data_IF_471377812732
#
_entry.id   IF_471377812732
#
_cell.length_a   1.000
_cell.length_b   1.000
_cell.length_c   1.000
_cell.angle_alpha   90.00
_cell.angle_beta   90.00
_cell.angle_gamma   90.00
#
_symmetry.space_group_name_H-M   'P 1'
#
loop_
_entity.id
_entity.type
_entity.pdbx_description
1 polymer ?
#
# COMPACT_ATOMS: atom_id res chain seq x y z
N UNK A 1 1.91 -11.06 10.82
CA UNK A 1 3.14 -9.61 10.33
C UNK A 1 2.56 -8.28 10.31
N UNK A 2 2.91 -7.04 10.81
CA UNK A 2 2.17 -5.89 10.12
C UNK A 2 3.46 -4.94 10.06
N UNK A 3 3.40 -4.29 9.13
CA UNK A 3 4.09 -3.09 8.87
C UNK A 3 3.18 -2.08 8.68
N UNK A 4 3.75 -0.78 9.78
CA UNK A 4 2.97 0.69 9.73
C UNK A 4 3.89 1.31 9.40
N UNK A 5 3.58 2.31 8.76
CA UNK A 5 4.27 3.58 8.08
C UNK A 5 3.14 4.83 8.81
N UNK A 6 3.86 5.50 9.99
CA UNK A 6 3.44 6.67 10.01
C UNK A 6 4.10 8.21 10.12
N UNK A 7 3.79 8.98 9.25
CA UNK A 7 3.70 10.35 8.88
C UNK A 7 3.23 11.33 9.68
N UNK A 8 3.80 12.59 9.80
CA UNK A 8 2.96 13.61 10.76
C UNK A 8 3.09 13.52 11.82
N UNK A 9 3.40 12.02 12.85
CA UNK A 9 3.16 12.00 13.88
C UNK A 9 3.62 12.83 15.32
N UNK A 10 3.53 13.03 16.29
CA UNK A 10 3.57 13.73 17.18
C UNK A 10 4.77 12.58 18.32
N UNK A 11 5.70 13.21 18.78
CA UNK A 11 6.98 12.38 19.76
C UNK A 11 6.47 11.24 20.17
N UNK A 12 4.79 11.84 21.27
CA UNK A 12 4.20 10.92 21.97
C UNK A 12 3.80 9.65 21.66
N UNK A 13 3.01 9.86 20.28
CA UNK A 13 2.26 9.04 19.35
C UNK A 13 3.77 7.68 19.08
N UNK A 14 4.51 8.51 18.41
CA UNK A 14 5.75 7.51 18.06
C UNK A 14 6.47 6.30 19.50
N UNK A 15 6.46 7.31 20.28
CA UNK A 15 6.96 6.35 21.38
C UNK A 15 6.01 5.47 22.23
N UNK A 16 4.66 5.88 22.31
CA UNK A 16 3.84 4.40 22.12
C UNK A 16 3.62 3.64 21.24
N UNK A 17 4.04 3.70 20.16
CA UNK A 17 3.87 2.71 18.78
C UNK A 17 5.65 1.96 19.25
N UNK A 18 6.50 2.82 19.49
CA UNK A 18 7.51 2.05 20.14
C UNK A 18 7.68 0.84 21.07
N UNK A 19 6.61 0.82 21.96
CA UNK A 19 6.48 0.26 23.08
C UNK A 19 5.79 -1.15 22.45
N UNK A 20 5.05 -1.73 21.57
CA UNK A 20 4.23 -2.48 21.00
C UNK A 20 5.38 -3.18 19.53
N UNK A 21 6.12 -2.39 18.94
CA UNK A 21 6.82 -2.24 17.60
C UNK A 21 8.04 -1.87 17.65
N UNK A 22 8.98 -2.62 16.49
CA UNK A 22 9.96 -2.02 16.46
C UNK A 22 10.41 -1.07 15.44
N UNK A 23 10.89 0.21 15.62
CA UNK A 23 11.49 0.89 14.55
C UNK A 23 12.16 1.08 13.98
N UNK A 24 11.87 0.59 12.36
CA UNK A 24 13.72 0.43 11.65
C UNK A 24 13.74 1.49 10.76
N UNK A 25 13.01 2.68 10.56
CA UNK A 25 13.03 3.83 10.09
C UNK A 25 12.30 5.51 10.81
N UNK A 26 12.49 6.35 10.60
CA UNK A 26 11.69 7.35 11.16
C UNK A 26 10.00 7.12 10.66
N UNK A 27 9.49 6.54 11.46
CA UNK A 27 7.77 6.48 11.48
C UNK A 27 7.39 5.22 10.65
N UNK A 28 8.89 3.90 10.75
CA UNK A 28 8.51 2.87 10.18
C UNK A 28 8.25 2.12 10.68
N UNK A 29 7.55 1.20 11.69
CA UNK A 29 7.20 0.45 12.76
C UNK A 29 6.95 -1.07 11.88
N UNK A 30 7.41 -2.08 12.80
CA UNK A 30 7.14 -3.35 12.49
C UNK A 30 6.96 -4.57 13.77
N UNK A 31 6.17 -4.98 13.38
CA UNK A 31 5.32 -5.83 14.41
C UNK A 31 4.86 -7.48 14.53
N UNK A 32 4.82 -8.29 15.05
CA UNK A 32 4.05 -9.25 15.21
C UNK A 32 2.63 -9.38 15.79
N UNK A 33 2.06 -8.79 15.51
CA UNK A 33 0.68 -8.96 16.53
C UNK A 33 -0.55 -9.69 15.97
N UNK A 34 -1.76 -9.93 16.77
CA UNK A 34 -2.87 -10.86 15.92
C UNK A 34 -3.62 -9.68 15.75
N UNK A 35 -4.66 -9.93 14.63
CA UNK A 35 -5.43 -8.95 14.61
C UNK A 35 -6.51 -8.22 15.01
N UNK A 36 -6.85 -8.64 16.21
CA UNK A 36 -7.85 -7.70 17.29
C UNK A 36 -6.79 -6.49 17.53
N UNK A 37 -5.45 -6.92 17.97
CA UNK A 37 -4.33 -5.52 18.93
C UNK A 37 -4.23 -4.57 17.30
N UNK A 38 -3.95 -5.11 16.11
CA UNK A 38 -4.02 -4.50 15.11
C UNK A 38 -5.26 -3.47 14.24
N UNK A 39 -6.35 -4.21 14.64
CA UNK A 39 -7.65 -3.20 14.57
C UNK A 39 -7.54 -2.52 15.64
N UNK A 40 -7.35 -2.49 16.81
CA UNK A 40 -7.42 -1.56 17.67
C UNK A 40 -5.85 -0.25 17.16
N UNK A 41 -4.74 -0.96 16.97
CA UNK A 41 -3.92 0.09 16.78
C UNK A 41 -4.17 0.64 15.27
N UNK A 42 -4.95 0.06 14.09
CA UNK A 42 -5.42 0.89 13.31
C UNK A 42 -6.53 1.87 13.76
N UNK A 43 -7.70 1.65 14.73
CA UNK A 43 -8.58 2.61 14.89
C UNK A 43 -7.73 3.62 15.91
N UNK A 44 -7.05 3.87 16.74
CA UNK A 44 -6.31 3.95 17.46
C UNK A 44 -5.74 5.57 16.56
N UNK A 45 -4.90 5.07 15.25
CA UNK A 45 -4.50 5.89 15.02
C UNK A 45 -5.31 7.07 13.53
N UNK A 46 -6.22 6.23 13.18
CA UNK A 46 -7.60 6.82 12.21
C UNK A 46 -8.50 7.98 12.77
N UNK A 47 -8.83 7.66 13.96
CA UNK A 47 -9.69 8.41 14.63
C UNK A 47 -9.32 8.88 15.71
N UNK A 48 -7.99 8.25 16.78
CA UNK A 48 -7.70 9.79 17.87
C UNK A 48 -6.52 10.49 17.38
N UNK A 49 -5.55 9.66 16.76
CA UNK A 49 -4.48 10.48 16.45
C UNK A 49 -4.55 11.32 15.08
N UNK A 50 -5.71 10.62 13.85
CA UNK A 50 -5.70 11.28 12.74
C UNK A 50 -4.52 11.94 11.73
N UNK A 51 -3.69 10.81 11.86
CA UNK A 51 -2.24 10.73 11.20
C UNK A 51 -2.19 10.13 10.43
N UNK A 52 -1.66 10.66 9.28
CA UNK A 52 -1.35 9.89 8.27
C UNK A 52 -0.89 8.58 8.26
N UNK A 53 -0.90 7.63 7.97
CA UNK A 53 -0.66 6.22 8.22
C UNK A 53 -1.11 4.61 6.69
N UNK A 54 0.00 4.28 6.33
CA UNK A 54 -0.54 2.70 5.75
C UNK A 54 -0.27 1.55 6.55
N UNK A 55 -1.07 0.89 6.74
CA UNK A 55 -0.41 -0.58 7.45
C UNK A 55 -0.77 -1.38 6.39
N UNK A 56 0.64 -2.09 6.11
CA UNK A 56 0.53 -3.43 5.64
C UNK A 56 0.33 -4.60 6.42
N UNK A 57 -0.08 -5.65 6.36
CA UNK A 57 -0.54 -6.83 7.29
C UNK A 57 -0.50 -7.83 6.35
N UNK A 58 0.01 -9.31 7.12
CA UNK A 58 -0.19 -10.61 6.53
C UNK A 58 -1.79 -11.15 6.69
N UNK A 59 -2.05 -11.38 5.28
CA UNK A 59 -3.72 -11.70 5.29
C UNK A 59 -3.72 -13.05 4.15
N UNK A 60 -4.53 -13.52 4.00
CA UNK A 60 -4.97 -14.79 2.72
C UNK A 60 -5.44 -14.49 1.95
N UNK A 61 -5.25 -13.23 1.42
CA UNK A 61 -5.14 -12.41 0.19
C UNK A 61 -4.29 -12.94 -0.98
N UNK A 62 -4.31 -12.99 -2.48
CA UNK A 62 -3.77 -13.26 -3.42
C UNK A 62 -2.22 -12.94 -3.22
N UNK A 63 -2.06 -11.85 -2.46
CA UNK A 63 -0.66 -10.76 -2.74
C UNK A 63 -0.40 -11.17 -1.26
N UNK A 64 -0.63 -12.49 -0.19
CA UNK A 64 -0.44 -12.22 1.06
C UNK A 64 -0.31 -11.19 1.70
N UNK A 65 -0.89 -10.43 1.88
CA UNK A 65 -1.05 -9.24 2.11
C UNK A 65 -2.52 -8.15 2.29
N UNK A 66 -2.61 -7.58 3.03
CA UNK A 66 -3.66 -6.56 3.29
C UNK A 66 -3.22 -5.08 3.67
N UNK A 67 -3.60 -4.12 2.55
CA UNK A 67 -3.23 -2.90 3.23
C UNK A 67 -4.24 -1.90 3.55
N UNK A 68 -3.71 -1.02 4.48
CA UNK A 68 -5.16 -0.02 5.23
C UNK A 68 -4.55 1.46 4.48
N UNK A 69 -4.92 2.68 4.28
CA UNK A 69 -4.58 3.61 4.07
C UNK A 69 -5.19 4.86 5.30
N UNK A 70 -5.01 5.88 5.63
CA UNK A 70 -6.01 6.95 6.52
C UNK A 70 -4.41 8.19 6.41
N UNK A 71 -5.38 9.49 6.20
CA UNK A 71 -4.92 10.81 5.38
C UNK A 71 -4.62 11.09 4.22
N UNK A 72 -3.73 11.71 4.09
CA UNK A 72 -3.18 11.77 2.64
C UNK A 72 -1.62 11.80 2.33
N UNK A 73 -1.70 10.09 2.44
CA UNK A 73 -0.15 9.79 1.91
C UNK A 73 -0.03 9.99 0.51
N UNK A 74 1.31 10.17 0.51
CA UNK A 74 1.92 10.61 -0.70
C UNK A 74 1.05 9.40 -1.96
N UNK A 75 0.65 8.35 -1.79
CA UNK A 75 0.16 7.79 -2.42
C UNK A 75 -1.22 7.14 -1.93
N UNK A 76 -1.89 6.65 -2.81
CA UNK A 76 -3.51 5.94 -3.20
C UNK A 76 -3.22 4.44 -3.48
N UNK A 77 -4.04 4.19 -2.55
CA UNK A 77 -4.30 2.64 -2.94
C UNK A 77 -5.17 2.46 -4.09
N UNK A 78 -5.12 1.69 -5.27
CA UNK A 78 -5.85 1.24 -6.15
C UNK A 78 -6.37 0.24 -6.30
N UNK A 79 -7.35 -0.38 -6.36
CA UNK A 79 -7.96 -1.84 -6.67
C UNK A 79 -8.01 -1.92 -8.31
N UNK A 80 -7.14 -3.24 -8.88
CA UNK A 80 -7.19 -3.39 -10.48
C UNK A 80 -6.79 -4.92 -10.63
N UNK A 81 -8.14 -5.07 -10.49
CA UNK A 81 -9.00 -6.44 -11.22
C UNK A 81 -8.28 -7.64 -9.84
N UNK A 82 -8.63 -6.86 -8.48
CA UNK A 82 -8.71 -7.78 -7.66
C UNK A 82 -7.01 -7.91 -6.81
N UNK A 83 -5.91 -6.72 -7.65
CA UNK A 83 -4.75 -6.80 -6.81
C UNK A 83 -5.14 -5.47 -6.50
N UNK A 84 -4.31 -4.90 -5.50
CA UNK A 84 -3.98 -3.78 -4.79
C UNK A 84 -2.55 -3.43 -5.18
N UNK A 85 -2.81 -2.49 -5.88
CA UNK A 85 -1.86 -1.22 -6.15
C UNK A 85 -1.25 0.45 -5.06
N UNK A 86 -0.37 0.33 -5.44
CA UNK A 86 -0.03 2.14 -5.46
C UNK A 86 0.42 3.13 -6.04
N UNK A 87 -0.43 3.65 -6.55
CA UNK A 87 -0.80 5.24 -7.46
C UNK A 87 -0.28 6.23 -6.70
N UNK A 88 0.51 7.28 -8.21
CA UNK A 88 0.97 8.67 -7.34
C UNK A 88 -0.72 9.15 -7.36
N UNK A 89 -0.69 10.29 -6.56
CA UNK A 89 -1.67 11.16 -7.04
C UNK A 89 -1.32 11.66 -8.24
N UNK A 90 -2.32 11.51 -9.08
CA UNK A 90 -2.05 12.65 -10.85
C UNK A 90 -3.11 13.84 -10.46
N UNK A 91 -3.08 15.14 -10.56
CA UNK A 91 -4.11 15.96 -10.74
C UNK A 91 -4.90 15.93 -11.91
N UNK A 92 -4.30 15.19 -13.33
CA UNK A 92 -5.68 14.99 -14.36
C UNK A 92 -6.10 14.06 -14.16
N UNK A 93 -6.28 12.82 -13.46
CA UNK A 93 -7.46 11.89 -13.20
C UNK A 93 -8.89 12.44 -12.44
N UNK A 94 -8.21 13.38 -11.30
CA UNK A 94 -9.27 13.82 -10.44
C UNK A 94 -10.09 14.84 -11.30
N UNK A 95 -9.16 15.44 -12.59
CA UNK A 95 -10.29 16.05 -13.39
C UNK A 95 -11.39 15.31 -14.15
N UNK A 96 -10.79 13.60 -14.27
CA UNK A 96 -11.61 13.20 -15.06
C UNK A 96 -13.15 12.64 -14.21
N UNK A 97 -12.82 12.43 -12.99
CA UNK A 97 -14.05 11.60 -12.51
C UNK A 97 -14.83 13.01 -12.15
N UNK A 98 -14.59 13.70 -11.90
CA UNK A 98 -15.00 15.42 -11.63
C UNK A 98 -15.75 15.71 -12.80
N UNK A 99 -15.38 15.71 -14.11
CA UNK A 99 -15.86 15.80 -15.68
C UNK A 99 -17.03 14.70 -15.95
N UNK A 100 -16.86 13.49 -15.23
CA UNK A 100 -17.97 12.30 -15.43
C UNK A 100 -19.42 13.02 -15.22
N UNK A 101 -19.38 13.47 -13.97
CA UNK A 101 -20.86 13.99 -13.18
C UNK A 101 -21.34 14.88 -13.96
N UNK A 102 -21.22 15.28 -15.26
CA UNK A 102 -21.70 16.64 -15.84
C UNK A 102 -21.48 15.99 -17.62
N UNK A 103 -22.03 15.30 -17.68
CA UNK A 103 -22.65 15.25 -19.35
C UNK A 103 -21.09 14.94 -20.49
N UNK A 104 -21.35 13.17 -20.81
CA UNK A 104 -20.67 12.91 -21.72
C UNK A 104 -20.50 11.02 -22.10
N UNK A 105 -21.68 10.57 -22.99
CA UNK A 105 -21.62 9.40 -23.83
C UNK A 105 -20.00 9.48 -24.21
N UNK A 106 -19.23 8.86 -23.65
CA UNK A 106 -18.27 8.33 -24.32
C UNK A 106 -18.36 6.39 -25.04
N UNK A 107 -18.01 6.68 -26.30
CA UNK A 107 -18.57 5.19 -27.07
C UNK A 107 -17.05 4.76 -26.88
N UNK A 108 -16.74 3.65 -25.54
CA UNK A 108 -15.55 3.00 -25.32
C UNK A 108 -15.43 1.96 -26.28
N UNK A 109 -14.22 2.41 -27.12
CA UNK A 109 -13.84 1.70 -28.26
C UNK A 109 -12.37 1.06 -27.27
N UNK A 110 -12.55 -0.52 -26.84
CA UNK A 110 -11.37 -1.16 -26.48
C UNK A 110 -10.10 -0.54 -25.93
N UNK A 111 -10.37 -0.21 -24.46
CA UNK A 111 -9.21 -0.40 -23.20
C UNK A 111 -9.59 -1.67 -22.67
N UNK A 112 -8.71 -2.57 -24.05
CA UNK A 112 -7.98 -4.06 -22.79
C UNK A 112 -7.18 -3.49 -22.52
N UNK A 113 -7.23 -3.42 -20.52
CA UNK A 113 -6.17 -3.18 -20.25
C UNK A 113 -4.83 -3.61 -20.74
N UNK A 114 -4.07 -3.19 -20.64
CA UNK A 114 -2.26 -3.32 -20.89
C UNK A 114 -1.67 -4.22 -20.26
N UNK A 115 -2.21 -4.47 -19.09
CA UNK A 115 -2.05 -5.39 -17.99
C UNK A 115 -2.67 -6.31 -17.37
N UNK A 116 -2.85 -7.53 -18.52
CA UNK A 116 -3.84 -8.30 -18.43
C UNK A 116 -3.70 -9.64 -17.29
N UNK A 117 -2.11 -9.65 -17.33
CA UNK A 117 -1.35 -10.64 -16.81
C UNK A 117 -0.37 -10.14 -15.61
N UNK A 118 -0.92 -9.45 -14.58
CA UNK A 118 0.12 -8.81 -13.61
C UNK A 118 0.68 -9.49 -12.53
N UNK A 119 0.22 -11.24 -12.42
CA UNK A 119 0.72 -12.00 -11.75
C UNK A 119 1.66 -12.69 -12.75
N UNK A 120 1.64 -12.99 -13.86
CA UNK A 120 2.57 -13.47 -14.40
C UNK A 120 4.10 -12.73 -14.68
N UNK A 121 3.76 -11.40 -14.63
CA UNK A 121 4.78 -9.89 -14.86
C UNK A 121 5.22 -10.30 -13.63
N UNK A 122 4.73 -9.60 -12.46
CA UNK A 122 5.79 -9.72 -11.43
C UNK A 122 5.97 -11.07 -10.88
N UNK A 123 5.86 -12.52 -11.54
CA UNK A 123 6.32 -13.18 -10.88
C UNK A 123 7.48 -14.16 -11.13
N UNK A 124 7.13 -13.24 -12.95
CA UNK A 124 8.74 -13.47 -13.86
C UNK A 124 9.80 -12.41 -13.40
N UNK A 125 9.08 -11.56 -12.96
CA UNK A 125 10.48 -10.20 -12.66
C UNK A 125 10.85 -10.41 -11.56
N UNK A 126 9.97 -11.36 -10.17
CA UNK A 126 11.24 -11.52 -9.30
C UNK A 126 11.98 -12.90 -9.40
N UNK A 127 11.20 -13.89 -10.63
CA UNK A 127 12.38 -15.06 -10.73
C UNK A 127 13.47 -14.48 -11.60
N UNK A 128 13.13 -13.47 -12.49
CA UNK A 128 14.51 -12.74 -12.92
C UNK A 128 15.57 -12.13 -12.32
N UNK A 129 15.11 -11.12 -11.24
CA UNK A 129 16.01 -10.79 -10.19
C UNK A 129 16.80 -12.36 -9.30
N UNK A 130 15.94 -12.82 -9.02
CA UNK A 130 16.86 -14.66 -8.18
C UNK A 130 18.07 -14.85 -9.37
N UNK A 131 18.03 -15.07 -10.60
CA UNK A 131 18.82 -15.45 -11.70
C UNK A 131 19.54 -14.78 -12.23
N UNK A 132 19.42 -13.52 -12.06
CA UNK A 132 20.76 -12.25 -11.73
C UNK A 132 21.82 -12.41 -10.44
N UNK A 133 21.00 -12.91 -9.49
CA UNK A 133 21.74 -12.78 -7.89
C UNK A 133 22.42 -13.88 -7.94
N UNK A 134 22.25 -15.08 -8.85
CA UNK A 134 22.87 -16.54 -8.48
C UNK A 134 24.18 -16.48 -9.74
N UNK A 135 24.14 -15.39 -10.77
CA UNK A 135 25.87 -15.00 -11.14
C UNK A 135 27.07 -15.56 -10.01
N UNK A 136 27.43 -16.09 -10.24
CA UNK A 136 29.11 -16.13 -9.46
C UNK A 136 29.91 -15.15 -9.78
N UNK A 137 30.47 -14.27 -8.98
CA UNK A 137 31.71 -13.46 -9.24
C UNK A 137 32.77 -14.29 -9.77
N UNK A 138 32.62 -14.15 -11.01
CA UNK A 138 33.57 -15.08 -11.92
C UNK A 138 35.04 -14.19 -11.87
N UNK A 139 35.72 -14.47 -10.90
CA UNK A 139 37.56 -14.27 -10.78
C UNK A 139 38.25 -14.74 -11.83
#
# INVERSE_FOLDING_TARGET
MVVLILERVKTSQRGEMSRLAIELKPGVFVASINARVRDRIWKKISEEWKSDAIMLFSSNSEQGYGIRSHGDPSREIMDFDGLLLMSKPDPKRDQIEVMNDSDFSITTEDEVSPFSDLKGFFNEKANRLLLEADVPDES
#
